data_IF_539230560000
#
_entry.id   IF_539230560000
#
_cell.length_a   1.000
_cell.length_b   1.000
_cell.length_c   1.000
_cell.angle_alpha   90.00
_cell.angle_beta   90.00
_cell.angle_gamma   90.00
#
_symmetry.space_group_name_H-M   'P 1'
#
loop_
_entity.id
_entity.type
_entity.pdbx_description
1 polymer ?
#
# COMPACT_ATOMS: atom_id res chain seq x y z
N UNK A 1 11.19 17.70 -2.92
CA UNK A 1 11.09 15.96 -4.11
C UNK A 1 9.81 15.63 -4.49
N UNK A 2 9.88 14.77 -5.83
CA UNK A 2 8.48 14.51 -6.03
C UNK A 2 8.46 13.01 -6.06
N UNK A 3 7.39 11.86 -4.94
CA UNK A 3 7.27 10.84 -5.14
C UNK A 3 6.73 10.48 -6.51
N UNK A 4 7.48 9.45 -7.29
CA UNK A 4 6.61 9.34 -8.65
C UNK A 4 5.79 8.10 -8.40
N UNK A 5 6.11 7.17 -7.54
CA UNK A 5 5.17 6.09 -7.74
C UNK A 5 5.52 5.39 -6.17
N UNK A 6 4.49 5.24 -5.34
CA UNK A 6 4.03 4.62 -4.27
C UNK A 6 2.89 3.81 -3.95
N UNK A 7 2.80 3.20 -3.13
CA UNK A 7 1.49 2.26 -2.35
C UNK A 7 0.93 2.82 -1.19
N UNK A 8 0.10 3.55 -1.32
CA UNK A 8 -0.55 4.27 -0.11
C UNK A 8 -1.36 3.21 0.46
N UNK A 9 -2.01 2.36 -0.04
CA UNK A 9 -2.65 0.82 0.98
C UNK A 9 -1.78 0.47 1.65
N UNK A 10 -0.52 0.37 1.41
CA UNK A 10 0.33 -0.52 1.97
C UNK A 10 1.12 -0.17 3.24
N UNK A 11 0.80 1.25 2.97
CA UNK A 11 1.61 1.96 3.96
C UNK A 11 1.51 1.45 6.38
N UNK A 12 0.23 0.54 5.99
CA UNK A 12 -0.16 0.12 7.26
C UNK A 12 0.54 -1.42 7.65
N UNK A 13 1.08 -2.04 6.14
CA UNK A 13 2.03 -3.34 5.90
C UNK A 13 3.20 -3.39 6.32
N UNK A 14 3.61 -2.14 6.82
CA UNK A 14 5.17 -1.78 7.22
C UNK A 14 5.88 -3.20 8.17
N UNK A 15 6.95 -4.10 7.96
CA UNK A 15 7.24 -5.27 8.69
C UNK A 15 6.62 -6.55 8.43
N UNK A 16 5.43 -6.38 7.82
CA UNK A 16 4.88 -7.79 7.27
C UNK A 16 5.62 -8.98 6.24
N UNK A 17 6.04 -8.51 5.99
CA UNK A 17 6.87 -9.56 5.01
C UNK A 17 8.41 -8.96 4.62
N UNK A 18 8.80 -8.49 5.69
CA UNK A 18 10.85 -8.62 5.37
C UNK A 18 11.13 -9.82 5.12
N UNK A 19 12.97 -10.19 4.75
CA UNK A 19 13.22 -11.29 4.47
C UNK A 19 12.89 -12.37 3.76
N UNK A 20 11.67 -11.84 2.77
CA UNK A 20 11.41 -13.24 2.04
C UNK A 20 11.69 -13.04 0.45
N UNK A 21 11.54 -13.52 -0.48
CA UNK A 21 11.39 -13.69 -2.17
C UNK A 21 10.30 -12.90 -2.56
N UNK A 22 10.55 -12.45 -3.48
CA UNK A 22 9.26 -11.66 -4.09
C UNK A 22 8.68 -12.47 -4.50
N UNK A 23 8.18 -13.65 -4.71
CA UNK A 23 6.74 -14.21 -4.88
C UNK A 23 5.99 -14.72 -3.95
N UNK A 24 6.68 -14.77 -2.30
CA UNK A 24 6.26 -15.28 -1.30
C UNK A 24 5.74 -13.73 -0.45
N UNK A 25 7.01 -12.92 -1.03
CA UNK A 25 6.29 -11.55 -0.34
C UNK A 25 5.23 -11.39 -1.41
N UNK A 26 4.26 -11.56 -2.41
CA UNK A 26 3.66 -10.89 -3.21
C UNK A 26 2.16 -12.07 -2.95
N UNK A 27 2.43 -13.44 -2.92
CA UNK A 27 1.40 -13.95 -2.97
C UNK A 27 1.15 -14.74 -1.30
N UNK A 28 1.88 -14.92 -0.68
CA UNK A 28 1.86 -15.11 0.76
C UNK A 28 1.36 -13.58 2.03
N UNK A 29 2.16 -12.88 1.32
CA UNK A 29 2.10 -11.47 2.49
C UNK A 29 0.84 -10.55 2.31
N UNK A 30 1.31 -9.84 0.88
CA UNK A 30 0.57 -9.01 0.24
C UNK A 30 -0.91 -8.71 0.19
N UNK A 31 -0.83 -10.00 -0.93
CA UNK A 31 -2.59 -10.28 -1.25
C UNK A 31 -3.08 -10.68 -0.19
N UNK A 32 -2.67 -11.48 0.83
CA UNK A 32 -3.71 -12.06 2.01
C UNK A 32 -4.09 -10.62 3.01
N UNK A 33 -3.27 -9.58 2.79
CA UNK A 33 -3.03 -8.33 3.74
C UNK A 33 -4.09 -7.56 2.74
N UNK A 34 -3.74 -7.52 1.92
CA UNK A 34 -4.83 -6.39 1.03
C UNK A 34 -6.30 -6.97 1.12
N UNK A 35 -6.87 -8.25 0.74
CA UNK A 35 -7.63 -9.06 0.71
C UNK A 35 -8.78 -8.93 2.15
N UNK A 36 -7.81 -8.58 3.05
CA UNK A 36 -8.29 -8.64 4.56
C UNK A 36 -8.63 -7.15 5.03
N UNK A 37 -8.35 -5.87 4.07
CA UNK A 37 -8.40 -4.71 4.33
C UNK A 37 -9.72 -4.25 4.12
N UNK A 38 -10.20 -3.14 4.68
CA UNK A 38 -11.65 -2.68 4.63
C UNK A 38 -11.47 -0.90 3.84
N UNK A 39 -12.63 -1.06 3.78
CA UNK A 39 -12.39 0.85 2.97
C UNK A 39 -11.65 1.65 3.83
N UNK A 40 -12.40 1.72 5.01
CA UNK A 40 -11.35 2.39 6.26
C UNK A 40 -9.52 2.52 6.80
N UNK A 41 -9.28 1.02 6.26
CA UNK A 41 -8.09 0.68 6.72
C UNK A 41 -7.10 1.24 5.75
N UNK A 42 -7.57 1.49 4.16
CA UNK A 42 -6.78 2.20 3.23
C UNK A 42 -7.15 3.55 3.28
N UNK A 43 -8.05 4.06 3.56
CA UNK A 43 -8.18 5.24 3.63
C UNK A 43 -7.10 5.73 4.95
N UNK A 44 -7.13 5.48 6.01
CA UNK A 44 -6.13 5.74 7.33
C UNK A 44 -4.41 5.37 6.49
N UNK A 45 -4.22 3.94 5.82
CA UNK A 45 -3.04 3.71 5.78
C UNK A 45 -2.97 5.14 4.61
N UNK A 46 -3.33 5.75 3.91
CA UNK A 46 -3.19 6.66 3.03
C UNK A 46 -3.05 7.93 3.70
N UNK A 47 -3.42 8.38 4.60
CA UNK A 47 -3.59 9.22 5.39
C UNK A 47 -2.22 9.18 6.04
N UNK A 48 -2.04 8.25 6.57
CA UNK A 48 -0.62 7.95 7.36
C UNK A 48 0.61 8.12 6.14
N UNK A 49 0.38 7.61 5.25
CA UNK A 49 1.41 8.17 3.95
C UNK A 49 1.39 9.29 3.66
N UNK A 50 0.03 10.19 3.70
CA UNK A 50 0.59 11.46 3.25
C UNK A 50 1.17 12.58 4.25
N UNK A 51 0.62 12.05 5.53
CA UNK A 51 1.48 12.61 6.64
C UNK A 51 3.21 12.41 6.44
N UNK A 52 3.09 11.16 6.08
CA UNK A 52 4.41 11.18 6.64
C UNK A 52 5.75 11.49 4.98
N UNK A 53 4.83 12.18 4.20
CA UNK A 53 5.47 12.71 3.09
C UNK A 53 5.78 13.83 3.09
N UNK A 54 4.12 14.87 3.44
CA UNK A 54 4.77 15.63 3.81
C UNK A 54 5.82 16.31 4.87
N UNK A 55 6.05 15.52 6.04
CA UNK A 55 6.54 15.58 7.18
C UNK A 55 7.87 15.44 6.66
N UNK A 56 8.37 14.60 5.49
CA UNK A 56 9.59 14.85 4.90
C UNK A 56 9.93 15.26 3.50
N UNK A 57 9.02 16.60 3.09
CA UNK A 57 9.25 17.31 2.41
C UNK A 57 9.15 16.79 0.60
N UNK A 58 7.96 15.98 0.35
CA UNK A 58 8.17 15.28 -0.41
C UNK A 58 6.59 15.25 -0.51
N UNK A 59 6.78 15.70 -2.14
CA UNK A 59 4.80 16.21 -2.89
C UNK A 59 4.78 14.58 -3.42
N UNK A 60 3.33 14.44 -2.99
CA UNK A 60 3.48 12.92 -4.01
C UNK A 60 2.35 13.08 -5.20
N UNK A 61 2.23 12.05 -6.05
CA UNK A 61 1.71 11.74 -7.18
C UNK A 61 1.10 10.42 -7.08
N UNK A 62 0.82 10.20 -6.28
CA UNK A 62 0.58 8.98 -5.81
C UNK A 62 -0.63 8.04 -6.43
N UNK A 63 -0.63 6.76 -6.97
CA UNK A 63 -1.71 5.96 -7.66
C UNK A 63 -2.26 4.93 -6.27
N UNK A 64 -3.75 5.99 -6.27
CA UNK A 64 -4.28 4.65 -5.02
C UNK A 64 -4.85 3.79 -5.50
N UNK A 65 -4.09 2.96 -4.71
CA UNK A 65 -4.39 1.05 -5.01
C UNK A 65 -5.62 0.77 -5.21
N UNK A 66 -6.23 1.42 -4.81
CA UNK A 66 -8.06 0.99 -4.51
C UNK A 66 -8.44 0.59 -5.77
N UNK A 67 -8.11 1.31 -6.93
CA UNK A 67 -8.87 0.47 -8.01
C UNK A 67 -8.03 -0.81 -8.68
N UNK A 68 -6.96 -1.68 -8.06
CA UNK A 68 -6.89 -2.84 -8.58
C UNK A 68 -7.00 -3.75 -7.69
N UNK A 69 -7.79 -3.36 -6.35
CA UNK A 69 -7.67 -4.79 -5.44
C UNK A 69 -9.08 -5.66 -5.90
N UNK A 70 -10.27 -4.90 -6.30
CA UNK A 70 -11.86 -4.76 -7.02
C UNK A 70 -11.50 -5.95 -8.70
N UNK A 71 -10.38 -5.47 -9.51
CA UNK A 71 -10.55 -5.91 -10.60
C UNK A 71 -9.68 -7.66 -10.33
N UNK A 72 -8.93 -7.67 -9.71
CA UNK A 72 -7.64 -8.44 -9.83
C UNK A 72 -7.69 -9.66 -8.94
N UNK A 73 -8.70 -9.93 -7.85
CA UNK A 73 -9.16 -11.12 -6.82
C UNK A 73 -10.63 -11.63 -6.85
N UNK A 74 -11.13 -11.26 -8.46
CA UNK A 74 -12.26 -11.88 -8.62
C UNK A 74 -11.85 -11.69 -10.33
N UNK A 75 -10.91 -12.90 -10.34
CA UNK A 75 -10.90 -12.50 -12.11
C UNK A 75 -9.84 -14.14 -11.92
#
# INVERSE_FOLDING_TARGET
>A
FVNTHVHTSQQLARGIADDVDLLTWLHERIWPYESNMTEEDSYLSTLLCGIELIRSGVGVRSVSQWYLCVEFVVA
#
